data_IF_622782407730
#
_entry.id   IF_622782407730
#
_cell.length_a   1.000
_cell.length_b   1.000
_cell.length_c   1.000
_cell.angle_alpha   90.00
_cell.angle_beta   90.00
_cell.angle_gamma   90.00
#
_symmetry.space_group_name_H-M   'P 1'
#
loop_
_entity.id
_entity.type
_entity.pdbx_description
1 polymer ?
#
# COMPACT_ATOMS: atom_id res chain seq x y z
N UNK A 1 -27.51 -54.70 -21.66
CA UNK A 1 -28.32 -53.34 -22.14
C UNK A 1 -27.70 -52.42 -21.29
N UNK A 2 -26.86 -51.79 -21.70
CA UNK A 2 -25.88 -50.61 -20.96
C UNK A 2 -27.19 -49.43 -20.83
N UNK A 3 -26.64 -49.05 -18.70
CA UNK A 3 -26.90 -48.32 -18.03
C UNK A 3 -27.68 -49.23 -16.37
N UNK A 4 -26.14 -48.82 -15.83
CA UNK A 4 -26.79 -48.90 -14.15
C UNK A 4 -25.51 -48.65 -13.43
N UNK A 5 -24.64 -47.98 -14.12
CA UNK A 5 -23.00 -47.65 -13.62
C UNK A 5 -22.49 -46.33 -13.58
N UNK A 6 -23.25 -45.58 -14.30
CA UNK A 6 -23.12 -43.91 -14.51
C UNK A 6 -23.83 -42.96 -13.69
N UNK A 7 -24.50 -43.55 -12.72
CA UNK A 7 -25.12 -42.40 -11.71
C UNK A 7 -24.46 -42.24 -10.26
N UNK A 8 -23.64 -43.04 -9.86
CA UNK A 8 -22.93 -42.80 -8.22
C UNK A 8 -21.42 -42.18 -8.68
N UNK A 9 -20.95 -41.81 -9.95
CA UNK A 9 -19.70 -41.26 -9.95
C UNK A 9 -20.21 -39.45 -10.21
N UNK A 10 -20.81 -39.41 -10.43
CA UNK A 10 -21.42 -37.90 -10.34
C UNK A 10 -21.58 -37.08 -9.30
N UNK A 11 -22.21 -38.05 -8.56
CA UNK A 11 -22.92 -37.54 -7.16
C UNK A 11 -21.47 -37.44 -6.09
N UNK A 12 -20.53 -37.40 -6.45
CA UNK A 12 -19.24 -37.35 -5.53
C UNK A 12 -18.10 -35.98 -5.75
N UNK A 13 -18.17 -35.90 -6.75
CA UNK A 13 -17.57 -34.52 -7.52
C UNK A 13 -18.33 -33.17 -6.94
N UNK A 14 -19.59 -33.39 -6.63
CA UNK A 14 -20.54 -32.02 -6.55
C UNK A 14 -20.22 -31.72 -5.37
N UNK A 15 -19.43 -32.06 -4.23
CA UNK A 15 -19.51 -32.01 -2.69
C UNK A 15 -17.76 -31.66 -2.69
N UNK A 16 -16.85 -31.62 -3.81
CA UNK A 16 -15.60 -30.84 -3.43
C UNK A 16 -15.25 -29.33 -3.85
N UNK A 17 -16.53 -28.60 -4.43
CA UNK A 17 -16.67 -27.69 -5.35
C UNK A 17 -16.72 -26.17 -4.16
N UNK A 18 -16.71 -26.56 -2.76
CA UNK A 18 -17.73 -25.56 -1.64
C UNK A 18 -16.12 -24.93 -1.17
N UNK A 19 -14.98 -24.94 -1.33
CA UNK A 19 -14.18 -24.62 -0.35
C UNK A 19 -13.45 -23.46 -1.46
N UNK A 20 -14.13 -23.04 -2.67
CA UNK A 20 -13.16 -21.72 -2.82
C UNK A 20 -14.63 -20.61 -2.62
N UNK A 21 -14.07 -19.65 -1.72
CA UNK A 21 -14.71 -18.36 -1.66
C UNK A 21 -14.59 -17.53 -2.44
N UNK A 22 -15.05 -16.97 -2.74
CA UNK A 22 -15.44 -16.08 -3.88
C UNK A 22 -14.68 -15.10 -3.91
N UNK A 23 -13.38 -14.68 -4.49
CA UNK A 23 -12.26 -13.61 -3.86
C UNK A 23 -12.73 -12.69 -3.51
N UNK A 24 -12.71 -12.63 -2.36
CA UNK A 24 -12.27 -10.90 -1.62
C UNK A 24 -10.34 -11.19 -1.85
N UNK A 25 -10.38 -11.00 -3.16
CA UNK A 25 -8.64 -10.53 -3.27
C UNK A 25 -7.90 -9.11 -2.53
N UNK A 26 -9.04 -8.93 -2.46
CA UNK A 26 -8.37 -7.10 -1.20
C UNK A 26 -8.49 -7.32 0.19
N UNK A 27 -8.84 -8.30 0.16
CA UNK A 27 -9.24 -8.60 1.91
C UNK A 27 -7.66 -8.15 2.46
N UNK A 28 -7.34 -7.53 3.48
CA UNK A 28 -6.28 -7.66 4.22
C UNK A 28 -6.35 -9.11 4.95
N UNK A 29 -5.23 -9.39 5.50
CA UNK A 29 -4.80 -10.62 6.52
C UNK A 29 -4.10 -10.16 7.45
N UNK A 30 -4.60 -10.55 9.00
CA UNK A 30 -4.20 -9.94 9.81
C UNK A 30 -2.66 -10.85 10.16
N UNK A 31 -2.48 -11.88 10.10
CA UNK A 31 -1.34 -12.41 9.84
C UNK A 31 0.02 -11.63 8.78
N UNK A 32 -0.77 -11.05 7.51
CA UNK A 32 0.18 -10.47 6.91
C UNK A 32 0.71 -8.99 7.28
N UNK A 33 -0.17 -8.66 8.53
CA UNK A 33 -0.34 -7.19 8.82
C UNK A 33 0.75 -7.31 9.38
N UNK A 34 0.72 -8.87 10.64
CA UNK A 34 1.77 -8.87 11.74
C UNK A 34 3.13 -8.92 10.88
N UNK A 35 3.47 -9.79 9.80
CA UNK A 35 4.76 -10.20 8.93
C UNK A 35 4.98 -8.85 8.31
N UNK A 36 4.11 -8.10 8.17
CA UNK A 36 4.62 -6.67 7.40
C UNK A 36 5.41 -5.89 8.41
N UNK A 37 4.55 -5.71 9.62
CA UNK A 37 4.99 -4.51 10.95
C UNK A 37 6.49 -5.27 11.60
N UNK A 38 6.45 -6.42 11.17
CA UNK A 38 7.80 -7.05 12.01
C UNK A 38 9.09 -6.84 10.95
N UNK A 39 8.64 -6.82 9.81
CA UNK A 39 10.05 -6.21 8.56
C UNK A 39 10.45 -4.86 9.38
N UNK A 40 9.47 -3.49 9.58
CA UNK A 40 10.13 -2.38 9.92
C UNK A 40 11.13 -1.93 10.86
N UNK A 41 11.47 -2.76 11.86
CA UNK A 41 12.29 -2.26 12.78
C UNK A 41 13.61 -2.75 11.99
N UNK A 42 13.39 -4.25 11.57
CA UNK A 42 14.96 -4.55 10.61
C UNK A 42 15.19 -3.45 9.63
N UNK A 43 14.32 -3.53 8.85
CA UNK A 43 14.27 -2.41 7.25
C UNK A 43 15.03 -1.00 8.23
N UNK A 44 14.58 -0.27 9.49
CA UNK A 44 15.20 0.61 9.99
C UNK A 44 16.14 0.66 10.50
N UNK A 45 16.64 -0.37 10.81
CA UNK A 45 18.55 -0.76 11.71
C UNK A 45 19.10 -1.17 10.06
N UNK A 46 18.48 -1.60 9.04
CA UNK A 46 19.18 -1.45 7.77
C UNK A 46 19.71 -0.36 7.45
N UNK A 47 18.80 1.14 7.34
CA UNK A 47 18.47 2.26 6.76
C UNK A 47 20.05 2.60 7.67
N UNK A 48 19.95 2.88 8.89
CA UNK A 48 20.56 3.14 9.79
C UNK A 48 22.61 2.84 9.64
N UNK A 49 22.35 1.55 9.82
CA UNK A 49 23.68 0.73 9.33
C UNK A 49 24.42 1.49 8.31
N UNK A 50 23.65 1.90 7.01
CA UNK A 50 23.93 2.35 5.86
C UNK A 50 24.47 3.92 5.86
N UNK A 51 23.83 4.43 6.89
CA UNK A 51 23.66 6.14 6.98
C UNK A 51 25.18 6.41 7.79
N UNK A 52 25.55 5.30 8.75
CA UNK A 52 27.00 5.27 9.81
C UNK A 52 28.40 4.79 8.73
N UNK A 53 27.67 3.79 7.40
CA UNK A 53 28.79 3.39 7.18
C UNK A 53 29.02 4.84 5.82
N UNK A 54 28.08 5.46 5.42
CA UNK A 54 28.37 6.73 4.19
C UNK A 54 29.06 8.02 4.95
N UNK A 55 29.43 7.93 5.86
CA UNK A 55 30.54 9.09 6.20
C UNK A 55 31.17 9.21 5.40
N UNK A 56 32.22 8.72 5.02
CA UNK A 56 33.24 8.79 3.67
C UNK A 56 33.20 8.61 2.34
N UNK A 57 32.06 8.52 1.88
CA UNK A 57 32.08 8.78 0.51
C UNK A 57 30.94 10.12 0.23
N UNK A 58 31.63 11.57 0.22
CA UNK A 58 30.88 12.47 -0.43
C UNK A 58 30.86 12.11 -2.37
N UNK A 59 30.28 12.13 -2.97
CA UNK A 59 29.85 12.30 -4.24
C UNK A 59 29.60 10.88 -4.93
N UNK A 60 28.00 10.42 -5.08
CA UNK A 60 27.37 9.86 -6.36
C UNK A 60 25.95 10.29 -6.57
N UNK A 61 26.14 11.24 -7.35
CA UNK A 61 24.86 11.28 -8.07
C UNK A 61 23.66 11.21 -7.15
N UNK A 62 23.08 12.57 -6.83
CA UNK A 62 21.74 13.00 -6.63
C UNK A 62 20.94 12.79 -7.81
N UNK A 63 20.21 11.23 -7.79
CA UNK A 63 19.43 10.94 -8.85
C UNK A 63 18.10 12.16 -8.69
N UNK A 64 18.39 13.05 -9.59
CA UNK A 64 17.24 14.02 -9.53
C UNK A 64 16.04 13.42 -9.38
N UNK A 65 15.31 13.37 -8.29
CA UNK A 65 14.08 13.13 -7.41
C UNK A 65 13.19 13.39 -8.62
N UNK A 66 12.39 12.56 -9.32
CA UNK A 66 11.65 12.33 -10.08
C UNK A 66 9.87 11.91 -9.56
N UNK A 67 9.41 13.21 -8.69
CA UNK A 67 8.55 13.80 -7.38
C UNK A 67 7.42 12.70 -7.95
N UNK A 68 7.58 12.50 -9.66
CA UNK A 68 6.41 12.39 -10.21
C UNK A 68 5.99 10.73 -9.62
N UNK A 69 6.39 9.95 -9.14
CA UNK A 69 6.31 8.31 -9.24
C UNK A 69 5.24 8.04 -7.87
N UNK A 70 4.98 8.76 -6.98
CA UNK A 70 4.07 9.02 -5.99
C UNK A 70 1.98 8.35 -6.28
N UNK A 71 1.96 6.87 -6.29
CA UNK A 71 0.73 7.15 -6.68
C UNK A 71 0.08 6.15 -5.37
N UNK A 72 -1.36 5.78 -5.94
CA UNK A 72 -2.29 5.17 -4.99
C UNK A 72 -1.44 3.91 -3.96
N UNK A 73 -0.23 3.47 -4.71
CA UNK A 73 0.68 2.10 -4.16
C UNK A 73 2.10 3.25 -3.44
N UNK A 74 2.23 3.51 -2.35
CA UNK A 74 3.29 4.40 -2.00
C UNK A 74 4.28 3.22 -1.59
N UNK A 75 4.11 2.47 -1.30
CA UNK A 75 4.91 1.08 -1.02
C UNK A 75 5.68 0.41 -2.11
N UNK A 76 4.25 0.48 -3.12
CA UNK A 76 5.42 -0.63 -4.52
C UNK A 76 5.53 0.70 -4.77
N UNK A 77 5.48 1.95 -5.48
CA UNK A 77 6.56 3.06 -5.87
C UNK A 77 8.13 2.89 -5.57
N UNK A 78 7.89 3.06 -4.21
CA UNK A 78 9.39 3.30 -3.96
C UNK A 78 10.27 1.65 -3.82
N UNK A 79 9.41 0.42 -3.59
CA UNK A 79 9.82 -1.07 -4.09
C UNK A 79 10.19 -0.75 -5.27
N UNK A 80 9.87 0.11 -6.35
CA UNK A 80 11.13 0.08 -7.40
C UNK A 80 12.23 0.93 -7.81
N UNK A 81 12.01 2.29 -6.81
CA UNK A 81 13.75 2.66 -6.37
C UNK A 81 14.26 2.16 -5.76
N UNK A 82 14.10 0.97 -4.66
CA UNK A 82 14.89 0.29 -4.21
C UNK A 82 15.63 -1.35 -5.04
N UNK A 83 14.78 -1.77 -5.92
CA UNK A 83 15.35 -2.74 -6.61
C UNK A 83 16.87 -2.23 -7.49
N UNK A 84 16.89 -0.69 -7.58
CA UNK A 84 18.69 -0.71 -8.21
C UNK A 84 19.27 -0.03 -6.66
N UNK A 85 19.31 -0.33 -5.64
CA UNK A 85 19.96 0.16 -4.36
C UNK A 85 20.96 -0.74 -3.24
N UNK A 86 22.30 -0.61 -3.22
CA UNK A 86 23.61 -1.64 -2.95
C UNK A 86 22.28 -2.60 -2.14
N UNK A 87 21.48 -2.15 -1.20
CA UNK A 87 21.03 -2.82 -0.02
C UNK A 87 19.20 -3.85 -0.34
N UNK A 88 19.55 -4.09 -1.49
CA UNK A 88 18.24 -4.23 -2.07
C UNK A 88 18.30 -6.42 -1.97
N UNK A 89 19.45 -6.75 -2.02
CA UNK A 89 19.25 -8.12 -1.58
C UNK A 89 19.50 -7.94 0.01
N UNK A 90 19.50 -7.31 0.96
CA UNK A 90 19.59 -7.54 2.27
C UNK A 90 17.81 -7.11 2.46
N UNK A 91 17.62 -6.39 1.88
CA UNK A 91 15.93 -6.19 1.72
C UNK A 91 14.64 -7.20 1.54
N UNK A 92 15.70 -8.12 0.97
CA UNK A 92 15.04 -9.05 -0.42
C UNK A 92 14.64 -10.11 1.39
N UNK A 93 15.97 -10.37 2.01
CA UNK A 93 15.92 -11.54 2.62
C UNK A 93 15.09 -11.14 4.01
N UNK A 94 14.92 -9.77 4.50
CA UNK A 94 14.27 -9.63 5.60
C UNK A 94 13.08 -9.71 4.83
N UNK A 95 12.40 -9.53 3.95
CA UNK A 95 10.86 -9.84 3.61
C UNK A 95 10.84 -11.36 3.58
N UNK A 96 11.61 -11.68 3.35
CA UNK A 96 11.45 -13.25 2.43
C UNK A 96 11.51 -14.10 4.52
N UNK A 97 12.23 -13.62 5.23
CA UNK A 97 11.91 -14.47 6.33
C UNK A 97 10.79 -14.00 6.91
N UNK A 98 10.29 -12.67 7.02
CA UNK A 98 8.71 -12.37 7.43
C UNK A 98 8.08 -13.28 6.88
N UNK A 99 8.38 -14.28 5.80
CA UNK A 99 7.04 -14.88 4.98
C UNK A 99 6.41 -14.52 3.83
N UNK A 100 7.02 -13.36 3.05
CA UNK A 100 6.35 -12.99 1.96
C UNK A 100 7.21 -13.83 0.88
N UNK A 101 5.93 -14.18 0.11
CA UNK A 101 6.37 -14.36 -1.45
C UNK A 101 7.97 -13.77 -1.89
N UNK A 102 7.69 -12.88 -2.03
CA UNK A 102 8.53 -11.59 -2.78
C UNK A 102 8.14 -10.22 -2.41
N UNK A 103 9.00 -9.24 -2.44
CA UNK A 103 8.78 -8.15 -2.86
C UNK A 103 8.45 -7.01 -2.80
N UNK A 104 6.98 -7.85 -4.02
CA UNK A 104 6.40 -6.78 -4.38
C UNK A 104 4.49 -7.14 -3.61
N UNK A 105 4.35 -8.44 -3.11
CA UNK A 105 3.52 -8.97 -2.42
C UNK A 105 3.69 -7.96 -0.70
N UNK A 106 4.61 -7.96 -0.25
CA UNK A 106 5.54 -6.97 0.86
C UNK A 106 4.41 -6.09 0.60
N UNK A 107 5.46 -5.21 -0.62
CA UNK A 107 4.86 -3.66 -1.02
C UNK A 107 3.63 -3.03 -1.09
N UNK A 108 2.47 -4.38 -2.04
CA UNK A 108 1.12 -4.37 -2.25
C UNK A 108 0.26 -4.63 -1.22
N UNK A 109 1.02 -5.30 0.00
CA UNK A 109 0.58 -5.98 1.47
C UNK A 109 0.49 -4.50 2.50
N UNK A 110 2.05 -3.35 2.41
CA UNK A 110 2.14 -2.30 2.75
C UNK A 110 1.18 -1.41 2.34
N UNK A 111 0.71 -1.03 0.90
CA UNK A 111 -0.22 -0.23 0.39
C UNK A 111 -1.72 0.00 0.84
N UNK A 112 -2.02 -1.69 0.77
CA UNK A 112 -3.17 -2.36 1.42
C UNK A 112 -3.43 -2.14 3.18
N UNK A 113 -2.27 -1.78 4.17
CA UNK A 113 -2.28 -0.98 5.23
C UNK A 113 -2.19 0.39 5.45
N UNK A 114 -1.61 1.11 4.33
CA UNK A 114 -1.97 2.32 4.20
C UNK A 114 -3.05 3.46 4.17
N UNK A 115 -3.82 2.08 3.18
CA UNK A 115 -5.04 2.52 2.50
C UNK A 115 -6.03 2.02 3.52
N UNK A 116 -6.13 1.08 4.24
CA UNK A 116 -7.14 1.04 5.40
C UNK A 116 -6.42 1.85 6.33
N UNK A 117 -5.81 2.08 7.01
CA UNK A 117 -5.45 3.17 7.69
C UNK A 117 -6.03 4.72 7.60
N UNK A 118 -5.57 5.02 6.51
CA UNK A 118 -5.85 6.26 6.00
C UNK A 118 -7.68 6.16 6.07
N UNK A 119 -8.60 5.10 5.49
CA UNK A 119 -9.90 5.07 5.24
C UNK A 119 -10.17 5.19 7.13
N UNK A 120 -10.20 4.32 7.75
CA UNK A 120 -9.68 4.15 9.61
C UNK A 120 -9.71 5.76 9.88
N UNK A 121 -9.11 6.22 9.78
CA UNK A 121 -8.63 7.66 10.08
C UNK A 121 -9.68 8.84 10.02
N UNK A 122 -9.99 8.76 8.73
CA UNK A 122 -11.14 9.75 8.06
C UNK A 122 -12.29 8.96 9.04
N UNK A 123 -12.55 7.50 8.99
CA UNK A 123 -14.43 7.22 9.19
C UNK A 123 -14.16 7.99 11.10
N UNK A 124 -12.75 7.67 11.98
CA UNK A 124 -12.88 8.13 12.86
C UNK A 124 -12.22 9.54 13.00
N UNK A 125 -12.39 10.26 12.55
CA UNK A 125 -12.40 11.81 12.39
C UNK A 125 -13.03 12.40 13.65
N UNK A 126 -12.23 12.59 14.16
CA UNK A 126 -12.74 13.53 15.85
C UNK A 126 -12.63 14.98 15.91
N UNK A 127 -12.25 15.98 14.95
CA UNK A 127 -12.31 17.33 14.70
C UNK A 127 -10.77 17.71 15.24
N UNK A 128 -9.83 16.68 16.10
CA UNK A 128 -8.41 17.05 16.81
C UNK A 128 -7.34 17.30 15.90
N UNK A 129 -7.34 16.00 14.92
CA UNK A 129 -6.03 15.75 14.27
C UNK A 129 -5.79 15.67 13.02
N UNK A 130 -6.79 15.49 12.15
CA UNK A 130 -7.06 15.13 10.62
C UNK A 130 -7.87 16.09 9.83
N UNK A 131 -8.11 15.90 8.29
CA UNK A 131 -8.97 16.41 7.75
C UNK A 131 -10.54 15.51 7.23
N UNK A 132 -11.61 15.86 7.43
CA UNK A 132 -12.40 15.30 7.05
C UNK A 132 -12.77 15.00 5.46
N UNK A 133 -13.07 13.49 5.00
CA UNK A 133 -13.02 13.94 3.83
C UNK A 133 -13.32 14.75 2.30
N UNK A 134 -14.48 15.62 2.81
CA UNK A 134 -15.19 16.85 2.28
C UNK A 134 -13.66 18.12 2.23
N UNK A 135 -13.10 18.13 3.15
CA UNK A 135 -11.52 18.75 3.33
C UNK A 135 -10.18 18.61 2.39
N UNK A 136 -10.42 16.82 2.51
CA UNK A 136 -9.43 16.33 1.66
C UNK A 136 -9.56 16.70 0.30
N UNK A 137 -11.41 16.24 -0.05
CA UNK A 137 -11.51 16.48 -1.65
C UNK A 137 -11.39 17.48 -2.00
N UNK A 138 -11.94 18.65 -1.25
CA UNK A 138 -10.97 19.99 -1.43
C UNK A 138 -10.10 20.81 -1.62
N UNK A 139 -8.84 20.11 -1.27
CA UNK A 139 -7.55 20.24 -0.93
C UNK A 139 -7.09 19.99 -2.67
N UNK A 140 -7.74 18.61 -2.67
CA UNK A 140 -7.46 17.79 -4.14
C UNK A 140 -7.53 18.79 -5.21
N UNK A 141 -9.10 19.07 -5.42
CA UNK A 141 -9.82 19.97 -5.77
C UNK A 141 -8.92 21.31 -6.39
N UNK A 142 -8.54 22.07 -5.23
CA UNK A 142 -7.25 23.42 -5.26
C UNK A 142 -6.05 22.94 -6.06
N UNK A 143 -5.54 22.05 -5.58
CA UNK A 143 -4.30 21.45 -5.95
C UNK A 143 -3.91 21.18 -7.59
N UNK A 144 -5.34 20.27 -8.54
CA UNK A 144 -5.72 20.18 -9.41
C UNK A 144 -5.50 21.56 -9.75
N UNK A 145 -6.27 22.72 -9.59
CA UNK A 145 -6.30 23.75 -10.22
C UNK A 145 -4.87 24.52 -10.34
N UNK A 146 -4.13 24.54 -8.98
CA UNK A 146 -2.56 25.09 -9.07
C UNK A 146 -1.91 24.10 -10.13
N UNK A 147 -1.91 23.12 -10.43
CA UNK A 147 -1.03 22.29 -11.08
C UNK A 147 -1.19 22.39 -12.94
N UNK A 148 -2.74 23.04 -12.91
CA UNK A 148 -3.29 23.28 -14.29
C UNK A 148 -2.44 24.41 -14.96
N UNK A 149 -2.17 25.41 -13.90
CA UNK A 149 -1.66 26.68 -14.17
C UNK A 149 -0.78 26.97 -13.72
N UNK A 150 0.17 25.95 -13.45
CA UNK A 150 1.76 26.41 -13.19
C UNK A 150 2.69 26.55 -14.37
N UNK A 151 3.43 27.53 -14.72
CA UNK A 151 4.31 27.46 -15.52
C UNK A 151 6.07 26.95 -15.37
N UNK A 152 6.22 26.33 -14.12
CA UNK A 152 7.25 25.78 -14.39
C UNK A 152 7.60 24.13 -13.95
N UNK A 153 6.01 23.68 -14.11
CA UNK A 153 6.45 22.01 -14.49
C UNK A 153 5.93 21.58 -16.07
N UNK A 154 6.46 20.55 -16.60
CA UNK A 154 6.35 20.31 -18.34
C UNK A 154 4.92 20.09 -18.04
N UNK A 155 4.71 20.34 -19.40
CA UNK A 155 3.71 19.31 -19.85
C UNK A 155 2.89 17.87 -19.21
N UNK A 156 4.05 17.05 -19.67
CA UNK A 156 4.30 15.44 -18.81
C UNK A 156 4.11 15.55 -17.50
N UNK A 157 4.69 16.51 -16.55
CA UNK A 157 4.82 15.91 -15.36
C UNK A 157 3.40 16.61 -14.93
N UNK A 158 2.97 18.06 -15.56
CA UNK A 158 1.56 17.75 -15.31
C UNK A 158 0.55 17.28 -15.67
N UNK A 159 0.61 16.02 -16.27
CA UNK A 159 -0.58 15.02 -16.94
C UNK A 159 -0.19 13.70 -15.38
N UNK A 160 1.18 13.96 -15.58
CA UNK A 160 1.26 12.47 -14.21
C UNK A 160 0.50 12.97 -12.96
N UNK A 161 0.55 14.52 -12.55
CA UNK A 161 0.11 15.11 -11.28
C UNK A 161 -1.33 14.75 -11.07
N UNK A 162 -1.83 15.01 -12.64
CA UNK A 162 -3.16 15.73 -12.53
C UNK A 162 -4.03 14.07 -12.93
N UNK A 163 -3.37 13.10 -13.58
CA UNK A 163 -4.02 11.88 -13.28
C UNK A 163 -4.06 10.92 -11.59
N UNK A 164 -3.06 11.26 -11.04
CA UNK A 164 -2.65 11.04 -9.77
C UNK A 164 -3.93 11.57 -8.71
N UNK A 165 -4.15 12.87 -8.87
CA UNK A 165 -5.17 13.73 -8.24
C UNK A 165 -6.90 13.05 -8.26
N UNK A 166 -6.85 12.62 -9.55
CA UNK A 166 -7.96 12.14 -9.89
C UNK A 166 -8.43 11.07 -9.94
N UNK A 167 -6.95 10.14 -9.78
CA UNK A 167 -7.45 8.77 -9.35
C UNK A 167 -7.29 8.55 -7.84
N UNK A 168 -6.95 9.84 -6.88
CA UNK A 168 -6.95 9.61 -5.57
C UNK A 168 -8.51 10.27 -5.20
N UNK A 169 -8.97 10.99 -6.21
CA UNK A 169 -10.29 11.58 -5.66
C UNK A 169 -11.40 10.64 -6.31
N UNK A 170 -11.34 9.40 -7.49
CA UNK A 170 -11.98 8.44 -7.57
C UNK A 170 -11.77 7.35 -6.27
N UNK A 171 -10.93 7.39 -5.97
CA UNK A 171 -10.62 6.40 -4.47
C UNK A 171 -11.89 7.08 -3.39
N UNK A 172 -11.48 8.37 -2.94
CA UNK A 172 -12.26 8.97 -2.35
C UNK A 172 -13.80 9.09 -2.16
N UNK A 173 -13.90 8.93 -3.71
CA UNK A 173 -15.76 9.04 -3.86
C UNK A 173 -16.22 6.83 -4.12
N UNK A 174 -15.24 6.60 -3.66
CA UNK A 174 -15.86 5.03 -3.56
C UNK A 174 -16.34 5.11 -2.43
N UNK A 175 -18.12 4.60 -2.34
CA UNK A 175 -18.56 4.50 -1.14
C UNK A 175 -17.97 3.01 -0.30
N UNK A 176 -17.16 2.05 -0.98
CA UNK A 176 -16.79 1.22 -0.42
C UNK A 176 -15.30 1.53 0.09
N UNK A 177 -14.76 2.74 0.02
CA UNK A 177 -13.82 3.22 0.24
C UNK A 177 -13.32 3.07 2.01
N UNK A 178 -14.36 4.10 2.79
CA UNK A 178 -14.16 3.99 3.86
C UNK A 178 -15.49 3.03 4.95
N UNK A 179 -15.87 2.55 4.22
CA UNK A 179 -16.89 1.02 4.53
C UNK A 179 -16.58 -0.30 4.08
N UNK A 180 -14.83 -0.17 3.64
CA UNK A 180 -14.44 -1.70 4.08
C UNK A 180 -14.20 -2.86 4.80
N UNK A 181 -14.36 -4.05 4.34
CA UNK A 181 -13.85 -4.55 5.32
C UNK A 181 -12.45 -4.76 5.92
N UNK A 182 -11.50 -4.03 5.33
CA UNK A 182 -9.92 -4.01 6.19
C UNK A 182 -10.18 -3.07 7.35
N UNK A 183 -11.00 -1.99 7.29
CA UNK A 183 -10.99 -1.16 8.23
C UNK A 183 -11.05 -2.22 9.53
N UNK A 184 -12.14 -2.73 9.66
CA UNK A 184 -12.55 -4.12 10.52
C UNK A 184 -10.96 -4.58 10.83
N UNK A 185 -10.71 -5.26 10.01
CA UNK A 185 -9.19 -6.34 10.25
C UNK A 185 -8.44 -5.59 10.68
N UNK A 186 -8.01 -4.26 10.42
CA UNK A 186 -6.54 -3.14 10.77
C UNK A 186 -7.04 -2.30 12.29
N UNK A 187 -8.59 -2.78 12.66
CA UNK A 187 -8.63 -2.08 14.22
C UNK A 187 -7.93 -2.22 15.22
N UNK A 188 -7.56 -3.77 15.25
CA UNK A 188 -6.47 -4.05 16.40
C UNK A 188 -4.99 -3.60 16.43
N UNK A 189 -4.47 -3.44 15.33
CA UNK A 189 -3.22 -2.56 14.88
C UNK A 189 -2.90 -0.91 15.32
N UNK A 190 -4.03 -0.40 15.12
CA UNK A 190 -4.29 0.64 15.17
C UNK A 190 -3.31 1.20 16.24
N UNK A 191 -3.02 1.15 17.52
CA UNK A 191 -2.36 1.47 18.40
C UNK A 191 -0.99 1.29 18.09
N UNK A 192 -0.28 0.34 17.23
CA UNK A 192 0.96 0.25 16.40
C UNK A 192 1.01 1.03 15.49
N UNK A 193 0.06 1.07 14.34
CA UNK A 193 -0.25 2.17 13.27
C UNK A 193 0.06 3.89 13.47
N UNK A 194 -0.95 3.83 14.80
CA UNK A 194 -0.31 5.16 15.30
C UNK A 194 1.01 5.88 15.41
N UNK A 195 1.89 4.81 16.10
CA UNK A 195 3.15 4.89 16.90
C UNK A 195 3.71 5.15 15.57
N UNK A 196 4.02 4.14 14.73
CA UNK A 196 4.51 4.15 13.39
C UNK A 196 4.64 5.26 12.27
N UNK A 197 2.84 6.06 12.50
CA UNK A 197 2.79 6.83 11.36
C UNK A 197 2.41 8.42 12.01
N UNK A 198 2.79 8.37 13.80
CA UNK A 198 2.66 10.20 14.35
C UNK A 198 4.26 10.19 14.23
N UNK A 199 5.50 9.19 14.60
CA UNK A 199 6.55 9.86 14.35
C UNK A 199 7.46 10.41 13.40
N UNK A 200 6.81 10.58 11.81
CA UNK A 200 6.69 10.75 10.76
C UNK A 200 6.26 12.70 10.49
N UNK A 201 5.51 13.66 11.71
CA UNK A 201 4.94 14.65 11.52
C UNK A 201 5.64 15.14 12.23
#
# INVERSE_FOLDING_TARGET
>A
MVKLTNKIMITFIIISLNFFSAQAQNSLDATKIEQYLSTLPLLAQLQEKNIASDNDEKSRNSHTFDKTKTSSTPITDNLILLEGHPNYEKFTVIVANAKFLNPKEWASTGDKIIMAYSAYQMKNYNGETLLSIDEVKKYMSEDLMKIKINKFISSRQKQVLINKIKNSMALLNDPNYIDNENISIISPFIGRLNLLFKETQ
#
